data_IF_629691471003
#
_entry.id   IF_629691471003
#
_cell.length_a   1.000
_cell.length_b   1.000
_cell.length_c   1.000
_cell.angle_alpha   90.00
_cell.angle_beta   90.00
_cell.angle_gamma   90.00
#
_symmetry.space_group_name_H-M   'P 1'
#
loop_
_entity.id
_entity.type
_entity.pdbx_description
1 polymer ?
#
# COMPACT_ATOMS: atom_id res chain seq x y z
N UNK A 1 3.85 -40.08 -46.33
CA UNK A 1 2.79 -38.57 -46.16
C UNK A 1 2.59 -38.62 -44.94
N UNK A 2 2.80 -39.26 -43.26
CA UNK A 2 1.65 -39.03 -42.41
C UNK A 2 2.66 -38.33 -41.41
N UNK A 3 3.97 -37.95 -41.48
CA UNK A 3 4.94 -37.57 -40.27
C UNK A 3 4.78 -36.18 -40.20
N UNK A 4 4.13 -35.05 -40.97
CA UNK A 4 4.40 -34.11 -41.42
C UNK A 4 3.10 -33.37 -40.29
N UNK A 5 1.93 -33.96 -40.69
CA UNK A 5 0.65 -33.31 -40.08
C UNK A 5 0.72 -33.87 -38.72
N UNK A 6 1.59 -34.82 -38.09
CA UNK A 6 2.04 -34.94 -36.39
C UNK A 6 2.62 -33.96 -36.09
N UNK A 7 3.84 -33.56 -36.73
CA UNK A 7 4.87 -32.50 -36.58
C UNK A 7 3.82 -31.00 -35.97
N UNK A 8 3.31 -30.62 -37.03
CA UNK A 8 2.39 -29.79 -37.32
C UNK A 8 1.17 -29.70 -35.93
N UNK A 9 0.52 -30.51 -35.72
CA UNK A 9 0.07 -31.02 -34.68
C UNK A 9 0.86 -30.67 -32.64
N UNK A 10 1.66 -31.30 -33.04
CA UNK A 10 2.39 -31.22 -31.96
C UNK A 10 3.28 -29.74 -31.46
N UNK A 11 3.27 -28.94 -32.64
CA UNK A 11 3.96 -27.88 -32.74
C UNK A 11 2.65 -26.60 -32.18
N UNK A 12 1.54 -26.79 -32.58
CA UNK A 12 0.16 -25.93 -32.20
C UNK A 12 -0.10 -26.25 -30.81
N UNK A 13 0.32 -27.80 -30.16
CA UNK A 13 -0.04 -28.17 -29.01
C UNK A 13 0.76 -27.05 -27.85
N UNK A 14 2.36 -27.12 -28.53
CA UNK A 14 3.20 -27.29 -27.24
C UNK A 14 3.14 -25.09 -27.24
N UNK A 15 2.36 -24.42 -28.29
CA UNK A 15 2.62 -22.89 -28.32
C UNK A 15 1.09 -22.42 -27.30
N UNK A 16 -0.28 -23.39 -27.48
CA UNK A 16 -1.36 -23.05 -26.26
C UNK A 16 -0.47 -23.09 -24.92
N UNK A 17 0.69 -23.93 -24.84
CA UNK A 17 0.84 -23.78 -23.29
C UNK A 17 1.57 -22.60 -23.19
N UNK A 18 1.96 -22.01 -23.88
CA UNK A 18 3.14 -20.64 -23.19
C UNK A 18 1.83 -19.18 -23.42
N UNK A 19 0.87 -19.53 -23.77
CA UNK A 19 -0.26 -18.32 -24.09
C UNK A 19 -1.00 -17.91 -21.85
N UNK A 20 -0.53 -18.99 -20.91
CA UNK A 20 -1.60 -19.35 -20.42
C UNK A 20 -0.69 -18.84 -18.69
N UNK A 21 0.41 -18.09 -18.79
CA UNK A 21 1.01 -17.37 -17.71
C UNK A 21 1.09 -16.10 -17.52
N UNK A 22 0.14 -15.25 -18.64
CA UNK A 22 -0.17 -13.79 -18.26
C UNK A 22 -1.37 -13.33 -17.65
N UNK A 23 -1.65 -14.45 -16.53
CA UNK A 23 -2.33 -14.53 -15.10
C UNK A 23 -2.23 -13.56 -14.99
N UNK A 24 -2.64 -11.95 -15.16
CA UNK A 24 -2.86 -10.78 -14.76
C UNK A 24 -3.50 -11.09 -12.94
N UNK A 25 -3.70 -11.78 -12.40
CA UNK A 25 -3.79 -11.47 -11.06
C UNK A 25 -4.39 -9.93 -10.85
N UNK A 26 -6.28 -9.50 -10.98
CA UNK A 26 -6.48 -8.01 -11.11
C UNK A 26 -6.19 -7.55 -9.24
N UNK A 27 -5.00 -7.33 -9.37
CA UNK A 27 -4.96 -6.88 -8.29
C UNK A 27 -4.55 -4.44 -8.87
N UNK A 28 -5.05 -4.84 -10.08
CA UNK A 28 -4.94 -3.69 -11.27
C UNK A 28 -5.73 -2.27 -10.95
N UNK A 29 -6.96 -2.37 -10.44
CA UNK A 29 -7.76 -1.27 -10.83
C UNK A 29 -7.46 -0.45 -9.28
N UNK A 30 -7.53 -0.70 -7.90
CA UNK A 30 -6.87 0.36 -7.42
C UNK A 30 -6.00 0.88 -7.40
N UNK A 31 -4.55 0.72 -7.80
CA UNK A 31 -3.75 1.32 -7.60
C UNK A 31 -3.47 2.42 -8.91
N UNK A 32 -4.02 2.94 -9.21
CA UNK A 32 -3.94 3.63 -10.78
C UNK A 32 -4.08 5.00 -10.84
N UNK A 33 -4.71 5.64 -9.69
CA UNK A 33 -4.87 6.69 -9.57
C UNK A 33 -4.94 7.47 -7.97
N UNK A 34 -4.57 8.41 -7.74
CA UNK A 34 -4.43 8.66 -6.63
C UNK A 34 -4.64 10.05 -6.49
N UNK A 35 -5.47 10.52 -4.96
CA UNK A 35 -5.45 12.13 -4.28
C UNK A 35 -4.63 12.07 -3.26
N UNK A 36 -4.91 13.60 -2.79
CA UNK A 36 -4.55 13.83 -1.02
C UNK A 36 -5.18 13.18 -0.34
N UNK A 37 -4.77 12.81 0.77
CA UNK A 37 -5.54 12.32 1.93
C UNK A 37 -5.92 13.50 2.03
N UNK A 38 -6.93 13.13 2.99
CA UNK A 38 -8.05 14.30 3.74
C UNK A 38 -7.27 15.12 5.13
N UNK A 39 -6.49 14.39 5.72
CA UNK A 39 -5.83 14.91 6.78
C UNK A 39 -4.13 15.52 6.64
N UNK A 40 -3.81 14.81 5.11
CA UNK A 40 -2.69 14.83 4.71
C UNK A 40 -2.57 15.18 3.47
N UNK A 41 -2.96 16.32 2.67
CA UNK A 41 -2.81 16.67 1.74
C UNK A 41 -1.57 16.25 0.51
N UNK A 42 -0.84 16.13 1.02
CA UNK A 42 1.01 15.88 0.21
C UNK A 42 0.50 14.11 0.28
N UNK A 43 -0.05 13.40 1.34
CA UNK A 43 -0.09 12.02 0.98
C UNK A 43 -0.86 11.31 0.21
N UNK A 44 -0.34 10.33 -1.09
CA UNK A 44 -1.33 9.80 -1.67
C UNK A 44 -2.54 9.08 -0.77
N UNK A 45 -3.84 8.33 -1.65
CA UNK A 45 -4.55 7.92 -1.07
C UNK A 45 -5.19 7.33 -2.63
N UNK A 46 -5.61 6.02 -2.65
CA UNK A 46 -6.71 5.64 -3.74
C UNK A 46 -7.77 6.03 -3.87
N UNK A 47 -8.25 7.01 -5.39
CA UNK A 47 -9.49 7.36 -5.60
C UNK A 47 -10.41 6.84 -5.35
N UNK A 48 -10.37 5.28 -5.70
CA UNK A 48 -11.33 4.60 -5.39
C UNK A 48 -11.89 4.11 -3.98
N UNK A 49 -11.05 4.45 -3.32
CA UNK A 49 -11.10 4.42 -1.85
C UNK A 49 -12.06 5.05 -1.25
N UNK A 50 -12.93 4.20 -0.70
CA UNK A 50 -14.20 5.37 -0.01
C UNK A 50 -14.03 5.86 1.41
N UNK A 51 -13.45 7.12 1.48
CA UNK A 51 -13.78 8.06 2.62
C UNK A 51 -14.85 7.43 4.36
N UNK A 52 -14.48 7.05 5.09
CA UNK A 52 -15.64 7.23 6.12
C UNK A 52 -14.88 7.77 7.09
N UNK A 53 -16.10 8.06 8.34
CA UNK A 53 -15.77 8.92 9.10
C UNK A 53 -14.60 9.44 9.87
N UNK A 54 -14.02 10.31 9.60
CA UNK A 54 -13.12 11.09 10.46
C UNK A 54 -12.95 10.97 11.93
N UNK A 55 -12.27 10.14 13.01
CA UNK A 55 -12.86 10.33 13.93
C UNK A 55 -12.11 11.41 14.86
N UNK A 56 -13.22 12.25 15.54
CA UNK A 56 -12.44 13.69 16.20
C UNK A 56 -12.40 13.36 17.21
N UNK A 57 -12.47 11.83 17.77
CA UNK A 57 -12.56 11.99 19.02
C UNK A 57 -11.10 11.59 19.84
N UNK A 58 -9.47 11.56 18.80
CA UNK A 58 -8.89 11.63 19.65
C UNK A 58 -7.80 12.71 19.88
N UNK A 59 -7.41 13.49 20.74
CA UNK A 59 -6.66 14.30 20.89
C UNK A 59 -5.29 14.69 20.26
N UNK A 60 -4.68 13.14 20.13
CA UNK A 60 -3.48 13.19 19.93
C UNK A 60 -2.96 13.02 17.95
N UNK A 61 -3.44 12.18 17.39
CA UNK A 61 -3.91 11.88 16.14
C UNK A 61 -5.27 11.94 15.63
N UNK A 62 -5.04 12.83 14.15
CA UNK A 62 -5.86 13.17 13.13
C UNK A 62 -5.82 11.89 12.56
N UNK A 63 -7.16 11.27 12.72
CA UNK A 63 -7.20 9.33 11.62
C UNK A 63 -8.86 9.74 11.05
N UNK A 64 -8.39 9.39 10.12
CA UNK A 64 -9.19 9.24 8.74
C UNK A 64 -9.10 7.28 7.92
N UNK A 65 -10.69 6.60 8.20
CA UNK A 65 -10.45 5.56 7.26
C UNK A 65 -10.48 5.60 6.31
N UNK A 66 -10.31 4.75 5.13
CA UNK A 66 -10.13 4.72 3.34
C UNK A 66 -10.78 2.85 3.50
N UNK A 67 -12.05 2.79 2.67
CA UNK A 67 -12.43 1.60 2.45
C UNK A 67 -11.86 0.74 0.97
N UNK A 68 -11.14 -0.22 0.83
CA UNK A 68 -10.99 -0.24 -0.05
C UNK A 68 -10.85 -2.09 -0.67
N UNK A 69 -11.69 -2.27 -1.39
CA UNK A 69 -11.90 -3.72 -1.19
C UNK A 69 -11.00 -4.77 -2.27
N UNK A 70 -10.49 -5.35 -1.54
CA UNK A 70 -9.32 -6.71 -2.25
C UNK A 70 -7.84 -6.03 -1.44
N UNK A 71 -8.01 -5.49 -0.65
CA UNK A 71 -6.85 -4.99 0.38
C UNK A 71 -7.29 -6.38 1.80
N UNK A 72 -5.92 -6.62 2.51
CA UNK A 72 -5.95 -7.70 3.66
C UNK A 72 -4.65 -7.21 4.47
N UNK A 73 -4.88 -7.03 5.98
CA UNK A 73 -3.75 -6.89 6.84
C UNK A 73 -3.55 -8.20 6.25
N UNK A 74 -3.31 -9.56 5.93
CA UNK A 74 -2.39 -10.32 5.27
C UNK A 74 -1.56 -10.62 4.28
N UNK A 75 -2.12 -9.62 3.33
CA UNK A 75 -1.59 -9.20 2.25
C UNK A 75 -1.03 -7.81 2.31
N UNK A 76 0.43 -7.79 2.19
CA UNK A 76 1.45 -6.86 1.76
C UNK A 76 0.52 -5.62 0.84
N UNK A 77 0.87 -4.52 1.30
CA UNK A 77 0.71 -3.37 0.16
C UNK A 77 1.09 -3.64 -0.83
N UNK A 78 1.10 -3.21 -2.31
CA UNK A 78 1.54 -3.52 -3.40
C UNK A 78 2.26 -2.56 -3.81
N UNK A 79 3.32 -3.01 -4.24
CA UNK A 79 4.99 -2.36 -4.46
C UNK A 79 4.64 -1.11 -5.42
N UNK A 80 3.56 -1.01 -6.42
CA UNK A 80 3.42 0.56 -7.07
C UNK A 80 2.62 1.05 -6.03
N UNK A 81 2.03 0.80 -5.38
CA UNK A 81 1.85 1.89 -4.48
C UNK A 81 2.73 2.55 -3.04
N UNK A 82 3.71 1.77 -2.81
CA UNK A 82 4.82 2.10 -2.08
C UNK A 82 5.77 3.07 -3.07
N UNK A 83 5.79 2.99 -4.48
CA UNK A 83 6.39 3.34 -5.57
C UNK A 83 6.06 4.99 -5.53
N UNK A 84 4.29 5.01 -5.62
CA UNK A 84 3.75 6.44 -5.69
C UNK A 84 3.88 7.07 -4.34
N UNK A 85 4.24 6.55 -3.35
CA UNK A 85 4.28 7.10 -1.78
C UNK A 85 5.46 7.71 -2.13
N UNK A 86 6.49 7.25 -2.72
CA UNK A 86 7.83 7.52 -2.69
C UNK A 86 8.09 8.64 -3.72
N UNK A 87 7.29 8.48 -5.10
CA UNK A 87 7.33 9.73 -5.98
C UNK A 87 6.62 10.96 -5.92
N UNK A 88 5.72 10.85 -4.82
CA UNK A 88 5.25 12.10 -3.97
C UNK A 88 5.97 12.46 -2.70
N UNK A 89 7.47 11.90 -2.54
CA UNK A 89 8.76 12.62 -2.20
C UNK A 89 8.67 12.01 -0.65
N UNK A 90 7.65 10.89 -0.22
CA UNK A 90 7.47 10.53 1.39
C UNK A 90 8.91 9.15 0.99
N UNK A 91 9.56 9.11 2.28
CA UNK A 91 10.33 8.17 2.33
C UNK A 91 9.99 7.28 4.12
N UNK A 92 10.00 5.80 3.39
CA UNK A 92 9.72 4.92 5.09
C UNK A 92 10.42 4.98 5.72
N UNK A 93 10.46 5.29 6.95
CA UNK A 93 11.07 5.24 8.20
C UNK A 93 10.93 4.06 8.93
N UNK A 94 9.68 3.22 9.06
CA UNK A 94 9.78 2.16 9.50
C UNK A 94 8.81 1.31 9.03
N UNK A 95 9.28 -0.08 8.62
CA UNK A 95 8.33 -1.26 8.08
C UNK A 95 7.92 -1.90 9.54
N UNK A 96 7.20 -1.96 10.46
CA UNK A 96 7.11 -3.03 10.94
C UNK A 96 5.77 -4.19 10.99
N UNK A 97 6.47 -5.19 10.75
CA UNK A 97 5.55 -6.63 10.86
C UNK A 97 6.07 -6.98 12.07
N UNK A 98 5.86 -6.81 13.14
CA UNK A 98 5.86 -6.98 14.22
C UNK A 98 4.63 -8.42 14.22
N UNK A 99 5.04 -9.61 14.24
CA UNK A 99 4.94 -11.09 14.31
C UNK A 99 4.04 -10.98 15.85
N UNK A 100 3.02 -10.40 16.15
CA UNK A 100 1.66 -10.95 17.20
C UNK A 100 0.97 -9.72 17.55
N UNK A 101 0.89 -8.49 17.13
CA UNK A 101 -0.11 -7.98 17.06
C UNK A 101 -0.62 -7.28 15.58
N UNK A 102 -1.98 -7.76 15.33
CA UNK A 102 -2.51 -7.48 14.25
C UNK A 102 -2.49 -6.10 13.15
N UNK A 103 -1.21 -5.59 12.62
CA UNK A 103 -1.52 -4.26 11.66
C UNK A 103 -0.20 -4.62 10.90
N UNK A 104 -0.34 -4.11 9.80
CA UNK A 104 0.43 -3.92 8.98
C UNK A 104 0.97 -2.28 8.82
N UNK A 105 0.95 -2.05 9.72
CA UNK A 105 1.68 -0.44 10.63
C UNK A 105 3.19 -0.04 9.82
N UNK A 106 3.38 0.83 8.45
CA UNK A 106 4.35 1.79 8.03
C UNK A 106 3.95 3.34 8.36
N UNK A 107 5.63 3.42 8.54
CA UNK A 107 5.15 5.33 8.86
C UNK A 107 6.22 5.73 7.81
N UNK A 108 5.68 6.81 7.24
CA UNK A 108 6.69 7.36 5.97
C UNK A 108 6.61 8.75 7.09
N UNK A 109 7.58 9.48 6.20
CA UNK A 109 8.22 11.01 6.92
C UNK A 109 8.60 11.53 5.42
N UNK A 110 8.02 13.01 5.58
CA UNK A 110 8.84 14.27 4.88
C UNK A 110 8.62 15.56 5.27
N UNK A 111 9.38 16.27 5.26
CA UNK A 111 9.52 17.83 5.58
C UNK A 111 8.85 17.72 6.84
N UNK A 112 9.09 16.94 7.73
CA UNK A 112 9.03 16.98 9.14
C UNK A 112 7.91 16.83 9.45
N UNK A 113 6.55 16.18 8.80
CA UNK A 113 5.61 15.49 8.25
C UNK A 113 5.67 14.26 8.61
N UNK A 114 5.04 13.03 9.65
CA UNK A 114 4.82 12.01 9.82
C UNK A 114 3.69 11.45 9.54
N UNK A 115 3.15 10.39 8.51
CA UNK A 115 2.14 9.71 8.19
C UNK A 115 2.26 8.27 8.63
N UNK A 116 1.40 7.51 9.41
CA UNK A 116 1.67 6.32 10.05
C UNK A 116 0.15 5.82 8.81
N UNK A 117 0.64 4.71 8.23
CA UNK A 117 -0.14 4.11 7.22
C UNK A 117 -0.59 2.87 8.09
N UNK A 118 -1.95 2.05 8.41
CA UNK A 118 -1.80 0.86 9.27
C UNK A 118 -3.48 0.16 7.74
N UNK A 119 -2.71 -1.07 7.38
CA UNK A 119 -3.69 -2.31 6.68
C UNK A 119 -4.54 -2.80 7.48
N UNK A 120 -5.66 -3.11 6.99
CA UNK A 120 -6.84 -4.18 7.70
C UNK A 120 -7.05 -4.62 6.92
N UNK A 121 -8.19 -5.53 7.10
CA UNK A 121 -9.36 -6.13 5.93
C UNK A 121 -10.25 -5.04 5.53
N UNK A 122 -10.53 -5.21 3.96
CA UNK A 122 -11.01 -4.36 3.56
C UNK A 122 -10.87 -3.07 3.98
N UNK A 123 -10.14 -2.19 4.47
CA UNK A 123 -9.81 -0.96 4.81
C UNK A 123 -8.37 -0.67 5.13
N UNK A 124 -8.23 0.61 5.15
CA UNK A 124 -7.04 1.44 5.90
C UNK A 124 -6.75 2.27 6.10
N UNK A 125 -6.13 2.68 6.53
CA UNK A 125 -5.98 3.95 7.73
C UNK A 125 -4.86 5.20 7.58
N UNK A 126 -5.35 6.16 7.88
CA UNK A 126 -3.74 7.01 7.63
C UNK A 126 -4.30 8.16 8.85
N UNK A 127 -3.08 8.05 9.27
CA UNK A 127 -3.15 9.16 11.12
C UNK A 127 -1.92 9.80 10.90
N UNK A 128 -2.09 10.74 11.60
CA UNK A 128 -1.02 12.20 11.08
C UNK A 128 -1.54 12.78 12.56
N UNK A 129 0.20 12.63 13.08
CA UNK A 129 0.16 13.07 15.05
C UNK A 129 -0.36 14.91 14.73
N UNK A 130 -1.09 14.78 15.44
CA UNK A 130 -1.79 16.64 15.78
C UNK A 130 -0.77 17.78 16.69
N UNK A 131 0.59 17.29 16.70
CA UNK A 131 1.30 18.19 17.46
C UNK A 131 2.97 17.69 16.67
N UNK A 132 3.77 18.80 17.10
CA UNK A 132 5.05 19.34 16.02
C UNK A 132 5.76 18.50 17.29
N UNK A 133 5.77 18.25 18.72
CA UNK A 133 6.19 17.28 19.89
C UNK A 133 6.06 15.93 19.54
N UNK A 134 5.15 15.72 19.20
CA UNK A 134 4.94 13.73 19.25
C UNK A 134 5.67 13.63 17.48
N UNK A 135 6.19 14.33 16.59
CA UNK A 135 7.23 14.10 15.15
C UNK A 135 8.60 14.36 15.64
N UNK A 136 9.07 15.13 17.04
CA UNK A 136 9.99 14.80 17.25
C UNK A 136 11.05 13.31 17.83
N UNK A 137 9.94 12.62 18.90
CA UNK A 137 10.06 11.55 19.31
C UNK A 137 11.18 10.61 18.66
N UNK A 138 10.97 10.21 16.89
CA UNK A 138 11.92 9.61 16.38
C UNK A 138 13.18 10.27 16.33
N UNK A 139 13.39 10.93 16.34
CA UNK A 139 14.70 11.61 16.05
C UNK A 139 15.43 12.07 17.22
N UNK A 140 15.67 11.48 18.57
CA UNK A 140 15.86 11.27 19.64
C UNK A 140 16.53 9.78 20.40
N UNK A 141 16.45 9.08 19.62
CA UNK A 141 16.87 7.76 20.17
C UNK A 141 17.91 7.23 19.57
N UNK A 142 18.90 7.63 18.86
CA UNK A 142 19.51 7.35 18.18
C UNK A 142 21.36 8.26 18.48
N UNK A 143 21.31 8.53 19.41
CA UNK A 143 22.72 9.59 20.03
C UNK A 143 22.81 9.08 21.22
N UNK A 144 23.58 7.89 21.71
CA UNK A 144 24.09 7.32 22.75
C UNK A 144 24.97 6.18 22.64
N UNK A 145 26.48 6.50 21.81
CA UNK A 145 27.31 5.27 22.33
C UNK A 145 28.35 6.11 21.77
#
# INVERSE_FOLDING_TARGET
>A
MTSWRRLILHSFLLLSLIGVLAGCGEAGSAWTSYEGAVNEKGFPVPKVANKSDQSENNSDMDYVRYTLSGISESTSIPEVYLDEIKSWGWTEKQAKSTSNDSSSLRVFAKEGHTVHLAVHDGFFTVMVPKSEAAQTTVKSLDDDD
#
